data_IF_130400544948
#
_entry.id   IF_130400544948
#
_cell.length_a   1.000
_cell.length_b   1.000
_cell.length_c   1.000
_cell.angle_alpha   90.00
_cell.angle_beta   90.00
_cell.angle_gamma   90.00
#
_symmetry.space_group_name_H-M   'P 1'
#
loop_
_entity.id
_entity.type
_entity.pdbx_description
1 polymer ?
#
# COMPACT_ATOMS: atom_id res chain seq x y z
N UNK A 1 -22.48 3.02 -7.79
CA UNK A 1 -22.70 3.98 -6.81
C UNK A 1 -23.47 3.37 -5.23
N UNK A 2 -22.83 4.01 -3.77
CA UNK A 2 -23.46 3.55 -2.90
C UNK A 2 -24.34 4.42 -2.31
N UNK A 3 -25.34 4.80 -1.83
CA UNK A 3 -26.35 5.61 -1.34
C UNK A 3 -25.68 7.10 -2.69
N UNK A 4 -25.78 7.93 -1.89
CA UNK A 4 -25.13 9.21 -2.48
C UNK A 4 -24.26 9.72 -3.27
N UNK A 5 -22.91 8.51 -2.14
CA UNK A 5 -21.66 8.72 -2.78
C UNK A 5 -20.87 7.63 -3.95
N UNK A 6 -20.32 8.39 -4.62
CA UNK A 6 -19.96 7.80 -5.74
C UNK A 6 -18.47 6.85 -5.66
N UNK A 7 -18.48 5.45 -6.00
CA UNK A 7 -17.22 4.67 -5.60
C UNK A 7 -16.27 4.48 -6.52
N UNK A 8 -15.40 3.88 -6.30
CA UNK A 8 -14.38 3.51 -8.00
C UNK A 8 -13.52 2.97 -7.17
N UNK A 9 -13.74 1.84 -7.53
CA UNK A 9 -11.97 0.88 -7.31
C UNK A 9 -11.42 0.57 -8.87
N UNK A 10 -9.81 1.18 -8.22
CA UNK A 10 -9.08 1.30 -9.44
C UNK A 10 -7.55 0.35 -8.71
N UNK A 11 -7.16 -0.30 -9.86
CA UNK A 11 -5.97 -1.06 -9.83
C UNK A 11 -5.05 -1.05 -10.59
N UNK A 12 -3.32 -1.38 -10.03
CA UNK A 12 -2.92 -2.06 -10.72
C UNK A 12 -2.61 -3.31 -11.32
N UNK A 13 -2.70 -3.52 -12.54
CA UNK A 13 -2.35 -5.09 -13.14
C UNK A 13 -1.08 -5.55 -13.08
N UNK A 14 -0.13 -4.85 -13.21
CA UNK A 14 1.16 -5.00 -13.90
C UNK A 14 2.47 -4.88 -12.52
N UNK A 15 3.55 -5.52 -13.23
CA UNK A 15 4.42 -5.80 -11.99
C UNK A 15 5.30 -5.03 -11.40
N UNK A 16 5.38 -3.45 -11.73
CA UNK A 16 5.57 -2.53 -11.90
C UNK A 16 5.13 -1.22 -11.15
N UNK A 17 5.29 -0.19 -10.43
CA UNK A 17 4.60 0.93 -9.72
C UNK A 17 4.45 1.54 -11.02
N UNK A 18 3.02 1.78 -10.78
CA UNK A 18 2.61 3.08 -12.24
C UNK A 18 1.87 4.74 -11.53
N UNK A 19 1.99 5.54 -12.10
CA UNK A 19 1.51 6.53 -11.82
C UNK A 19 0.46 7.10 -13.23
N UNK A 20 -0.74 7.62 -12.98
CA UNK A 20 -1.35 7.73 -14.34
C UNK A 20 -2.35 8.49 -13.47
N UNK A 21 -2.94 9.36 -14.22
CA UNK A 21 -4.29 10.67 -13.98
C UNK A 21 -5.53 9.83 -14.06
N UNK A 22 -6.22 9.22 -13.86
CA UNK A 22 -7.66 8.72 -13.83
C UNK A 22 -8.76 9.88 -13.63
N UNK A 23 -9.26 10.04 -14.83
CA UNK A 23 -10.70 10.52 -15.05
C UNK A 23 -11.72 9.82 -14.34
N UNK A 24 -12.36 10.75 -13.80
CA UNK A 24 -13.89 10.23 -12.99
C UNK A 24 -14.91 10.76 -13.61
N UNK A 25 -16.62 10.62 -14.00
CA UNK A 25 -17.42 10.98 -14.19
C UNK A 25 -18.14 11.56 -13.18
N UNK A 26 -17.35 12.33 -12.24
CA UNK A 26 -17.87 13.40 -11.26
C UNK A 26 -17.55 14.75 -11.52
N UNK A 27 -18.21 15.61 -10.80
CA UNK A 27 -18.07 17.02 -10.66
C UNK A 27 -18.57 17.66 -9.47
N UNK A 28 -17.88 19.01 -8.89
CA UNK A 28 -18.74 19.30 -7.37
C UNK A 28 -18.39 18.44 -6.30
N UNK A 29 -17.51 17.05 -6.29
CA UNK A 29 -17.36 16.71 -5.14
C UNK A 29 -15.83 16.65 -5.11
N UNK A 30 -15.47 16.54 -3.55
CA UNK A 30 -14.04 16.26 -3.21
C UNK A 30 -13.90 14.55 -3.16
N UNK A 31 -12.90 14.59 -4.22
CA UNK A 31 -11.93 13.11 -4.27
C UNK A 31 -11.23 12.71 -3.23
N UNK A 32 -11.47 11.42 -2.56
CA UNK A 32 -11.15 10.93 -1.34
C UNK A 32 -10.44 9.52 -1.80
N UNK A 33 -9.38 9.06 -1.05
CA UNK A 33 -8.70 7.88 -1.30
C UNK A 33 -8.34 7.19 -0.59
N UNK A 34 -8.97 6.22 -0.45
CA UNK A 34 -9.30 5.16 1.01
C UNK A 34 -8.51 3.62 0.61
N UNK A 35 -7.17 3.60 1.53
CA UNK A 35 -6.53 2.23 1.37
C UNK A 35 -7.42 1.09 2.12
N UNK A 36 -7.41 0.06 1.65
CA UNK A 36 -8.44 -0.72 2.04
C UNK A 36 -7.25 -1.74 2.95
N UNK A 37 -5.68 -1.50 2.64
CA UNK A 37 -5.18 -2.45 3.44
C UNK A 37 -4.45 -2.03 4.57
N UNK A 38 -4.35 -0.52 4.77
CA UNK A 38 -3.88 0.29 6.13
C UNK A 38 -5.40 0.97 7.15
N UNK A 39 -6.63 1.06 5.98
CA UNK A 39 -7.71 1.65 6.07
C UNK A 39 -7.62 3.12 6.49
N UNK A 40 -6.85 3.90 5.59
CA UNK A 40 -6.51 4.67 6.10
C UNK A 40 -7.35 5.92 5.08
N UNK A 41 -8.13 7.11 5.43
CA UNK A 41 -9.12 7.98 4.43
C UNK A 41 -8.59 8.99 4.50
N UNK A 42 -8.15 9.61 3.26
CA UNK A 42 -7.99 11.05 3.29
C UNK A 42 -8.03 11.47 1.70
N UNK A 43 -8.37 12.98 2.16
CA UNK A 43 -8.70 13.84 0.99
C UNK A 43 -7.27 13.62 -0.47
N UNK A 44 -7.85 13.45 -1.51
CA UNK A 44 -7.15 13.55 -2.37
C UNK A 44 -6.58 15.12 -2.39
N UNK A 45 -5.21 15.38 -2.16
CA UNK A 45 -5.27 17.25 -2.43
C UNK A 45 -4.40 17.09 -3.90
N UNK A 46 -4.32 16.40 -4.77
CA UNK A 46 -4.13 16.75 -6.23
C UNK A 46 -5.09 16.31 -6.96
N UNK A 47 -5.91 17.09 -7.85
CA UNK A 47 -7.09 16.82 -8.95
C UNK A 47 -6.97 17.75 -9.34
N UNK A 48 -7.79 17.90 -10.14
CA UNK A 48 -8.58 18.93 -11.26
C UNK A 48 -9.58 18.42 -11.71
N UNK A 49 -10.85 19.38 -11.68
CA UNK A 49 -11.81 19.19 -12.24
C UNK A 49 -12.67 20.32 -13.46
N UNK A 50 -13.26 19.56 -14.33
CA UNK A 50 -14.14 20.69 -14.96
C UNK A 50 -15.69 20.51 -14.91
N UNK A 51 -16.54 20.65 -15.26
CA UNK A 51 -17.94 20.66 -15.69
C UNK A 51 -18.20 19.27 -15.75
N UNK A 52 -17.87 18.28 -16.08
CA UNK A 52 -18.21 17.01 -15.62
C UNK A 52 -17.65 15.66 -15.33
N UNK A 53 -16.52 16.15 -15.08
CA UNK A 53 -15.44 15.31 -15.04
C UNK A 53 -13.99 15.51 -13.20
N UNK A 54 -13.77 14.86 -13.09
CA UNK A 54 -12.59 14.96 -12.44
C UNK A 54 -11.60 14.21 -12.70
N UNK A 55 -10.26 14.64 -12.06
CA UNK A 55 -9.25 14.20 -12.96
C UNK A 55 -8.00 13.94 -11.53
N UNK A 56 -7.61 12.68 -10.86
CA UNK A 56 -6.90 12.65 -10.11
C UNK A 56 -5.65 11.78 -10.38
N UNK A 57 -4.43 12.57 -10.13
CA UNK A 57 -3.16 11.58 -10.25
C UNK A 57 -2.94 10.89 -9.04
N UNK A 58 -3.07 9.00 -9.62
CA UNK A 58 -2.92 8.18 -8.82
C UNK A 58 -1.39 7.08 -9.02
N UNK A 59 -0.77 6.89 -8.04
CA UNK A 59 0.25 6.40 -7.94
C UNK A 59 0.24 4.96 -7.02
N UNK A 60 0.23 3.65 -7.38
CA UNK A 60 -0.08 2.49 -7.36
C UNK A 60 1.11 1.29 -7.34
N UNK A 61 1.08 0.72 -6.54
CA UNK A 61 2.28 -0.30 -6.57
C UNK A 61 2.10 -1.51 -7.34
N UNK A 62 2.83 -2.24 -7.84
CA UNK A 62 2.42 -3.72 -8.68
C UNK A 62 1.67 -4.13 -7.78
N UNK A 63 0.27 -4.42 -8.28
CA UNK A 63 -0.69 -5.39 -8.38
C UNK A 63 -1.43 -4.76 -7.03
N UNK A 64 -1.25 -3.24 -6.85
CA UNK A 64 -1.68 -2.38 -5.72
C UNK A 64 -3.54 -2.05 -6.33
N UNK A 65 -4.02 -1.53 -5.19
CA UNK A 65 -5.26 -1.04 -5.38
C UNK A 65 -5.98 -0.55 -4.34
N UNK A 66 -6.78 0.69 -5.01
CA UNK A 66 -6.90 1.41 -4.22
C UNK A 66 -8.74 2.10 -4.55
N UNK A 67 -9.43 2.77 -3.28
CA UNK A 67 -10.52 2.73 -3.63
C UNK A 67 -10.53 4.84 -3.56
N UNK A 68 -11.47 5.47 -4.99
CA UNK A 68 -11.82 6.54 -4.76
C UNK A 68 -12.93 6.57 -4.65
N UNK A 69 -13.63 7.48 -3.81
CA UNK A 69 -14.68 8.10 -3.18
C UNK A 69 -15.07 9.37 -3.27
N UNK A 70 -16.28 9.87 -4.27
CA UNK A 70 -16.76 11.32 -3.79
C UNK A 70 -17.80 10.98 -3.17
N UNK A 71 -18.18 11.76 -1.95
CA UNK A 71 -19.25 11.49 -1.05
C UNK A 71 -19.35 13.48 -0.37
N UNK A 72 -18.60 14.21 -0.41
CA UNK A 72 -18.36 15.32 0.32
C UNK A 72 -18.80 16.63 -0.62
N UNK A 73 -19.51 17.17 -0.85
CA UNK A 73 -19.95 18.51 -1.98
C UNK A 73 -18.93 19.72 -2.01
N UNK A 74 -17.78 19.96 -2.85
CA UNK A 74 -16.91 21.44 -3.09
C UNK A 74 -17.77 22.61 -3.96
N UNK A 75 -17.00 23.85 -3.86
CA UNK A 75 -17.53 24.55 -5.26
C UNK A 75 -16.82 23.73 -6.64
N UNK A 76 -17.32 23.16 -7.91
CA UNK A 76 -17.04 23.22 -8.73
C UNK A 76 -15.90 23.49 -9.41
N UNK A 77 -16.04 25.08 -9.08
CA UNK A 77 -14.39 25.30 -9.85
C UNK A 77 -13.04 25.07 -8.89
N UNK A 78 -13.70 24.39 -7.91
CA UNK A 78 -12.36 24.26 -6.58
C UNK A 78 -11.06 22.87 -7.67
N UNK A 79 -10.09 23.10 -6.98
CA UNK A 79 -9.06 22.70 -7.61
C UNK A 79 -8.06 22.01 -6.82
N UNK A 80 -7.58 21.16 -7.16
CA UNK A 80 -6.11 20.31 -5.80
C UNK A 80 -5.30 21.61 -5.25
N UNK A 81 -4.80 21.42 -3.99
CA UNK A 81 -3.92 22.48 -3.37
C UNK A 81 -2.34 21.76 -3.87
N UNK A 82 -2.37 20.60 -4.15
CA UNK A 82 -1.18 19.84 -4.25
C UNK A 82 -0.68 19.63 -6.02
N UNK A 83 0.22 19.35 -6.59
CA UNK A 83 0.55 18.28 -7.49
C UNK A 83 0.36 16.91 -7.68
N UNK A 84 0.79 16.04 -6.20
CA UNK A 84 0.94 14.74 -5.98
C UNK A 84 -0.25 14.67 -4.77
N UNK A 85 -0.74 13.50 -5.14
CA UNK A 85 -1.41 12.73 -3.94
C UNK A 85 -0.95 11.64 -3.14
N UNK A 86 0.86 11.86 -3.33
CA UNK A 86 1.85 10.52 -3.22
C UNK A 86 3.11 11.32 -2.26
N UNK A 87 3.13 11.06 -0.93
CA UNK A 87 4.81 11.33 -0.94
C UNK A 87 6.15 10.99 -1.81
N UNK A 88 6.90 11.79 -1.89
CA UNK A 88 8.14 10.89 -2.11
C UNK A 88 8.82 10.43 -1.68
N UNK A 89 8.82 9.41 -1.51
CA UNK A 89 10.02 8.24 -0.35
C UNK A 89 11.76 8.38 -0.80
N UNK A 90 12.44 9.12 0.06
CA UNK A 90 13.85 8.72 0.11
C UNK A 90 14.32 7.88 1.03
N UNK A 91 15.34 6.70 0.29
CA UNK A 91 15.91 5.87 0.99
C UNK A 91 16.40 6.67 1.95
N UNK A 92 16.48 6.00 3.27
CA UNK A 92 17.54 7.17 4.24
C UNK A 92 18.64 6.52 4.80
N UNK A 93 18.30 5.06 4.55
CA UNK A 93 19.54 4.12 4.78
C UNK A 93 19.07 2.63 4.77
N UNK A 94 20.21 1.90 3.89
CA UNK A 94 19.51 0.44 3.90
C UNK A 94 20.19 -0.42 5.06
N UNK A 95 19.38 -1.55 5.44
CA UNK A 95 20.28 -2.57 6.48
C UNK A 95 20.37 -3.93 5.56
N UNK A 96 21.73 -3.63 5.95
CA UNK A 96 22.75 -4.41 5.43
C UNK A 96 22.97 -5.76 6.67
N UNK A 97 23.51 -6.34 6.46
CA UNK A 97 24.13 -7.38 7.46
C UNK A 97 23.61 -9.01 7.47
N UNK A 98 24.37 -9.57 8.68
CA UNK A 98 23.14 -11.31 9.25
C UNK A 98 22.26 -10.63 10.08
N UNK A 99 21.08 -11.57 9.76
CA UNK A 99 19.95 -11.55 10.18
C UNK A 99 19.96 -12.69 11.57
N UNK A 100 19.51 -12.55 13.05
CA UNK A 100 19.68 -13.69 14.03
C UNK A 100 17.81 -14.04 13.98
N UNK A 101 17.20 -14.79 13.32
CA UNK A 101 15.98 -14.92 13.48
C UNK A 101 15.50 -16.18 14.39
N UNK A 102 14.57 -15.76 15.40
CA UNK A 102 14.13 -16.72 16.16
C UNK A 102 13.06 -17.42 16.38
N UNK A 103 13.16 -19.06 16.03
CA UNK A 103 11.69 -19.49 15.83
C UNK A 103 10.81 -19.75 16.83
N UNK A 104 9.69 -20.28 17.11
CA UNK A 104 9.26 -20.91 18.28
C UNK A 104 9.25 -22.56 17.73
N UNK A 105 10.58 -23.26 18.93
CA UNK A 105 10.61 -24.66 18.53
C UNK A 105 9.52 -25.30 18.23
N UNK A 106 7.96 -24.94 19.22
CA UNK A 106 6.91 -25.76 19.16
C UNK A 106 5.98 -25.81 17.85
N UNK A 107 6.64 -25.28 17.10
CA UNK A 107 6.12 -24.79 15.32
C UNK A 107 6.88 -25.68 14.32
N UNK A 108 7.93 -26.66 15.12
CA UNK A 108 8.95 -27.20 14.18
C UNK A 108 10.24 -26.59 13.75
N UNK A 109 10.01 -25.37 14.05
CA UNK A 109 11.52 -24.53 13.58
C UNK A 109 12.91 -24.86 14.60
N UNK A 110 14.32 -24.07 14.04
CA UNK A 110 14.83 -24.39 14.80
C UNK A 110 14.88 -23.17 15.82
N UNK A 111 15.42 -23.01 17.32
CA UNK A 111 15.31 -22.00 17.82
C UNK A 111 16.21 -20.68 17.90
N UNK A 112 16.91 -20.65 16.65
CA UNK A 112 17.83 -19.50 16.35
C UNK A 112 18.37 -20.28 15.11
N UNK A 113 18.45 -19.01 14.38
CA UNK A 113 19.63 -19.47 13.04
C UNK A 113 20.25 -17.63 12.58
N UNK A 114 21.11 -17.87 11.96
CA UNK A 114 21.79 -16.86 11.59
C UNK A 114 21.85 -16.81 10.03
N UNK A 115 20.44 -15.70 9.27
CA UNK A 115 20.73 -15.74 7.93
C UNK A 115 21.50 -14.65 7.56
N UNK A 116 22.70 -14.63 6.97
CA UNK A 116 23.94 -13.79 5.96
C UNK A 116 23.16 -12.55 5.33
N UNK A 117 22.08 -12.30 4.98
CA UNK A 117 20.57 -11.86 4.09
C UNK A 117 18.92 -12.13 4.30
N UNK A 118 18.31 -11.48 3.63
CA UNK A 118 16.95 -11.78 4.20
C UNK A 118 16.96 -12.77 2.77
N UNK A 119 16.12 -13.72 2.80
CA UNK A 119 15.47 -14.87 2.21
C UNK A 119 14.66 -14.85 2.13
N UNK A 120 14.05 -15.80 1.22
CA UNK A 120 12.22 -16.30 0.78
C UNK A 120 12.88 -17.85 1.83
N UNK A 121 12.34 -18.34 3.18
CA UNK A 121 12.24 -18.92 3.48
C UNK A 121 11.67 -20.37 3.05
N UNK A 122 11.05 -20.58 1.55
CA UNK A 122 10.08 -21.30 1.04
C UNK A 122 11.23 -22.21 0.02
N UNK A 123 12.53 -21.64 0.12
CA UNK A 123 13.60 -22.08 -0.27
C UNK A 123 14.61 -22.47 0.85
N UNK A 124 14.63 -22.44 1.48
CA UNK A 124 15.23 -22.70 2.84
C UNK A 124 15.85 -24.34 2.75
N UNK A 125 17.11 -25.13 2.93
CA UNK A 125 17.22 -26.22 2.92
C UNK A 125 17.00 -26.70 4.53
N UNK A 126 16.48 -26.20 5.31
CA UNK A 126 16.06 -26.84 6.36
C UNK A 126 14.03 -26.81 6.78
N UNK A 127 14.04 -27.97 6.90
CA UNK A 127 12.57 -28.47 6.22
C UNK A 127 11.35 -27.23 7.54
N UNK A 128 12.16 -27.51 8.73
CA UNK A 128 11.61 -26.40 10.12
C UNK A 128 11.77 -25.44 9.42
N UNK A 129 12.56 -24.45 8.73
CA UNK A 129 11.84 -23.33 8.26
C UNK A 129 11.21 -23.39 7.12
N UNK A 130 11.86 -23.99 6.32
CA UNK A 130 11.04 -24.19 4.73
C UNK A 130 9.37 -24.43 4.55
N UNK A 131 9.05 -24.84 5.44
CA UNK A 131 7.87 -25.20 6.07
C UNK A 131 7.00 -24.48 7.46
N UNK A 132 7.83 -23.31 8.00
CA UNK A 132 7.39 -22.66 9.16
C UNK A 132 5.99 -22.12 9.14
N UNK A 133 4.95 -22.19 9.69
CA UNK A 133 4.16 -21.95 9.66
C UNK A 133 3.28 -21.05 11.15
N UNK A 134 3.88 -19.97 11.04
CA UNK A 134 2.99 -18.83 12.06
C UNK A 134 1.97 -18.21 12.35
N UNK A 135 0.69 -18.85 12.86
CA UNK A 135 -0.35 -17.94 12.35
C UNK A 135 -0.28 -16.52 13.33
N UNK A 136 0.99 -16.28 14.17
CA UNK A 136 0.94 -14.54 14.49
C UNK A 136 2.03 -13.75 13.72
N UNK A 137 1.51 -13.32 12.69
CA UNK A 137 2.84 -12.76 11.59
C UNK A 137 3.12 -11.26 12.86
N UNK A 138 3.00 -11.10 13.63
CA UNK A 138 2.85 -9.84 14.44
C UNK A 138 3.58 -9.97 15.57
N UNK A 139 3.95 -10.77 16.37
CA UNK A 139 5.00 -10.55 17.62
C UNK A 139 6.73 -11.44 17.03
N UNK A 140 7.33 -9.98 17.58
CA UNK A 140 8.86 -10.10 17.64
C UNK A 140 9.93 -10.73 16.44
N UNK A 141 10.01 -10.37 15.30
CA UNK A 141 11.19 -10.27 14.62
C UNK A 141 12.04 -8.82 15.47
N UNK A 142 12.69 -9.53 16.38
CA UNK A 142 13.71 -8.63 17.40
C UNK A 142 14.79 -8.66 16.78
N UNK A 143 15.05 -7.65 15.67
CA UNK A 143 16.30 -7.16 15.13
C UNK A 143 17.00 -6.55 16.08
N UNK A 144 17.74 -7.85 16.70
CA UNK A 144 19.33 -7.51 17.36
C UNK A 144 20.42 -7.42 16.31
N UNK A 145 20.89 -5.75 16.10
CA UNK A 145 22.76 -5.11 15.78
C UNK A 145 23.50 -6.04 16.55
#
# INVERSE_FOLDING_TARGET
KIAESDVYFVTNQAEERKTFNVQFRVDGLQPEVWDALTGEIRDAKAFSQNETLTTVPLTLEPYGSIFVVFNTQIDKNKQGTSLRNYPDFNTVKNIDGAWTVHFDPKWGGPESVVFPELMDWTTHSNDGIKYYFCPYFYQSINFCK
#
